data_IF_311533948829
#
_entry.id   IF_311533948829
#
_cell.length_a   1.000
_cell.length_b   1.000
_cell.length_c   1.000
_cell.angle_alpha   90.00
_cell.angle_beta   90.00
_cell.angle_gamma   90.00
#
_symmetry.space_group_name_H-M   'P 1'
#
loop_
_entity.id
_entity.type
_entity.pdbx_description
1 polymer ?
#
# COMPACT_ATOMS: atom_id res chain seq x y z
N UNK A 1 10.30 15.32 34.98
CA UNK A 1 9.89 13.79 34.60
C UNK A 1 9.32 14.02 33.51
N UNK A 2 9.90 14.15 32.29
CA UNK A 2 9.53 13.57 31.07
C UNK A 2 9.58 12.38 30.79
N UNK A 3 8.60 11.41 30.42
CA UNK A 3 8.51 10.47 30.29
C UNK A 3 8.77 10.13 28.31
N UNK A 4 10.12 9.91 27.87
CA UNK A 4 10.39 9.79 26.57
C UNK A 4 9.88 8.59 26.13
N UNK A 5 8.96 8.65 25.30
CA UNK A 5 7.73 7.58 24.89
C UNK A 5 9.15 7.51 23.22
N UNK A 6 10.15 6.87 23.33
CA UNK A 6 10.50 6.20 22.28
C UNK A 6 9.97 4.88 21.73
N UNK A 7 9.17 5.12 20.74
CA UNK A 7 8.50 3.61 20.28
C UNK A 7 9.93 2.49 19.78
N UNK A 8 9.70 1.72 19.94
CA UNK A 8 10.53 0.60 20.11
C UNK A 8 11.14 0.35 18.18
N UNK A 9 12.09 0.15 18.23
CA UNK A 9 12.45 0.18 16.86
C UNK A 9 12.08 -0.75 16.30
N UNK A 10 11.08 -0.52 14.95
CA UNK A 10 10.74 -1.42 14.28
C UNK A 10 11.85 -2.36 13.65
N UNK A 11 11.63 -3.94 14.15
CA UNK A 11 12.49 -4.81 13.74
C UNK A 11 12.21 -5.30 11.98
N UNK A 12 13.43 -4.71 11.15
CA UNK A 12 12.80 -4.42 9.80
C UNK A 12 13.03 -5.73 9.24
N UNK A 13 13.51 -6.77 9.51
CA UNK A 13 13.60 -8.28 9.25
C UNK A 13 11.74 -8.96 8.80
N UNK A 14 10.70 -8.53 9.78
CA UNK A 14 9.76 -8.88 9.83
C UNK A 14 8.59 -8.11 9.02
N UNK A 15 9.02 -7.05 8.33
CA UNK A 15 8.33 -6.21 7.63
C UNK A 15 7.88 -6.79 6.43
N UNK A 16 6.45 -6.93 6.46
CA UNK A 16 5.94 -7.25 5.04
C UNK A 16 4.91 -6.07 4.38
N UNK A 17 5.02 -6.24 2.86
CA UNK A 17 4.54 -4.60 2.23
C UNK A 17 3.22 -5.41 1.35
N UNK A 18 1.88 -6.34 1.64
CA UNK A 18 1.28 -6.38 0.46
C UNK A 18 0.19 -5.73 -0.34
N UNK A 19 0.78 -5.76 -1.26
CA UNK A 19 0.37 -4.71 -2.03
C UNK A 19 -0.81 -5.72 -3.23
N UNK A 20 -1.99 -4.90 -3.05
CA UNK A 20 -3.09 -5.49 -3.72
C UNK A 20 -3.76 -4.05 -5.50
N UNK A 21 -3.34 -4.94 -6.35
CA UNK A 21 -3.25 -4.72 -7.95
C UNK A 21 -4.66 -4.81 -8.74
N UNK A 22 -5.17 -3.87 -9.48
CA UNK A 22 -5.97 -4.23 -10.43
C UNK A 22 -5.11 -4.29 -11.64
N UNK A 23 -4.68 -5.39 -12.93
CA UNK A 23 -4.04 -5.28 -13.66
C UNK A 23 -4.51 -4.52 -14.66
N UNK A 24 -6.23 -4.71 -14.56
CA UNK A 24 -7.25 -3.77 -15.96
C UNK A 24 -6.84 -2.00 -15.71
N UNK A 25 -6.19 -1.77 -14.40
CA UNK A 25 -6.25 -0.22 -14.75
C UNK A 25 -5.08 -0.15 -15.57
N UNK A 26 -5.32 1.02 -16.10
CA UNK A 26 -4.41 1.83 -16.87
C UNK A 26 -3.78 1.20 -18.05
N UNK A 27 -4.38 0.08 -19.13
CA UNK A 27 -3.40 -0.62 -20.04
C UNK A 27 -2.20 -1.69 -19.14
N UNK A 28 -2.45 -2.12 -18.61
CA UNK A 28 -1.68 -2.69 -17.59
C UNK A 28 -0.19 -1.94 -16.99
N UNK A 29 0.05 -0.65 -16.90
CA UNK A 29 1.15 -0.02 -16.50
C UNK A 29 1.24 -0.19 -14.72
N UNK A 30 -0.30 -0.39 -14.29
CA UNK A 30 -0.37 -0.38 -12.52
C UNK A 30 0.93 -1.48 -12.26
N UNK A 31 1.31 -2.71 -13.06
CA UNK A 31 2.23 -4.31 -12.55
C UNK A 31 3.71 -3.42 -12.23
N UNK A 32 3.90 -2.53 -13.94
CA UNK A 32 5.12 -1.92 -14.06
C UNK A 32 5.98 -0.91 -13.24
N UNK A 33 4.54 0.14 -12.44
CA UNK A 33 4.73 0.74 -11.69
C UNK A 33 5.23 0.00 -10.00
N UNK A 34 4.68 -1.06 -9.81
CA UNK A 34 4.81 -2.05 -9.37
C UNK A 34 6.02 -2.67 -8.32
N UNK A 35 6.52 -3.23 -9.73
CA UNK A 35 7.65 -3.85 -10.43
C UNK A 35 8.95 -2.50 -9.88
N UNK A 36 8.65 -1.70 -10.15
CA UNK A 36 9.92 -0.68 -9.69
C UNK A 36 9.52 0.07 -7.74
N UNK A 37 8.02 -0.32 -7.76
CA UNK A 37 8.55 0.12 -6.44
C UNK A 37 8.81 -1.11 -5.60
N UNK A 38 8.55 -2.28 -5.98
CA UNK A 38 9.01 -3.66 -5.51
C UNK A 38 10.37 -3.41 -5.23
N UNK A 39 10.75 -3.32 -6.20
CA UNK A 39 12.49 -3.02 -6.10
C UNK A 39 13.55 -2.70 -5.15
N UNK A 40 12.32 -1.22 -4.98
CA UNK A 40 13.09 -0.11 -3.69
C UNK A 40 12.95 -0.74 -2.48
N UNK A 41 11.57 -1.39 -2.38
CA UNK A 41 11.54 -1.87 -1.01
C UNK A 41 12.33 -3.14 -0.65
N UNK A 42 13.18 -3.96 -1.46
CA UNK A 42 13.44 -4.65 -1.63
C UNK A 42 15.26 -5.24 -1.13
N UNK A 43 15.62 -3.86 -1.95
CA UNK A 43 17.13 -3.52 -1.50
C UNK A 43 16.95 -2.83 -0.53
N UNK A 44 15.90 -2.29 0.16
CA UNK A 44 15.60 -1.84 1.72
C UNK A 44 15.93 -3.01 2.59
N UNK A 45 15.62 -4.24 2.47
CA UNK A 45 15.65 -5.71 3.09
C UNK A 45 13.89 -5.43 3.43
N UNK A 46 12.99 -5.23 3.08
CA UNK A 46 11.74 -5.39 3.13
C UNK A 46 11.20 -6.34 2.02
N UNK A 47 10.45 -7.24 2.47
CA UNK A 47 9.28 -8.35 2.23
C UNK A 47 8.05 -7.68 1.78
N UNK A 48 7.74 -8.57 0.17
CA UNK A 48 6.65 -7.86 -0.39
C UNK A 48 6.20 -8.92 -0.39
N UNK A 49 4.34 -8.69 -0.63
CA UNK A 49 3.40 -9.61 -1.30
C UNK A 49 2.50 -8.83 -2.51
N UNK A 50 2.42 -9.44 -3.57
CA UNK A 50 1.47 -8.97 -4.25
C UNK A 50 0.31 -10.32 -4.50
N UNK A 51 -1.17 -9.45 -4.92
CA UNK A 51 -2.51 -9.99 -4.60
C UNK A 51 -2.62 -8.91 -6.44
N UNK A 52 -2.91 -9.93 -6.83
CA UNK A 52 -3.85 -9.13 -8.69
C UNK A 52 -4.82 -9.53 -8.29
N UNK A 53 -5.84 -8.57 -8.47
CA UNK A 53 -7.39 -9.13 -8.44
C UNK A 53 -8.03 -9.48 -9.98
N UNK A 54 -9.23 -10.58 -9.90
CA UNK A 54 -9.74 -10.91 -10.75
C UNK A 54 -10.84 -10.04 -11.65
N UNK A 55 -11.74 -9.29 -10.78
CA UNK A 55 -13.06 -8.73 -10.72
C UNK A 55 -13.48 -7.78 -9.85
N UNK A 56 -13.82 -7.18 -10.48
CA UNK A 56 -14.65 -5.75 -9.33
C UNK A 56 -15.21 -6.68 -7.88
N UNK A 57 -14.74 -5.94 -6.70
CA UNK A 57 -15.02 -6.34 -5.83
C UNK A 57 -13.52 -7.64 -4.99
N UNK A 58 -13.02 -7.91 -5.67
CA UNK A 58 -12.19 -8.51 -5.67
C UNK A 58 -11.34 -7.87 -4.41
N UNK A 59 -10.55 -6.77 -4.70
CA UNK A 59 -9.27 -6.12 -3.83
C UNK A 59 -10.31 -5.58 -2.31
N UNK A 60 -11.35 -6.00 -2.64
CA UNK A 60 -12.11 -5.85 -0.93
C UNK A 60 -12.44 -7.12 -0.41
N UNK A 61 -12.09 -8.15 -1.11
CA UNK A 61 -11.97 -9.96 -0.67
C UNK A 61 -10.75 -9.69 -0.30
N UNK A 62 -9.69 -9.86 -0.97
CA UNK A 62 -8.54 -10.28 -0.55
C UNK A 62 -7.75 -8.89 0.62
N UNK A 63 -8.35 -8.14 0.61
CA UNK A 63 -8.03 -6.56 1.84
C UNK A 63 -8.80 -7.41 2.84
N UNK A 64 -9.90 -7.81 3.06
CA UNK A 64 -10.63 -8.48 4.05
C UNK A 64 -9.85 -9.89 4.33
N UNK A 65 -9.05 -10.59 3.94
CA UNK A 65 -8.16 -11.48 4.43
C UNK A 65 -7.25 -11.14 4.60
N UNK A 66 -6.81 -10.35 4.54
CA UNK A 66 -5.56 -9.85 5.20
C UNK A 66 -5.53 -8.78 6.76
N UNK A 67 -6.75 -8.40 6.61
CA UNK A 67 -6.92 -6.95 7.71
C UNK A 67 -6.50 -7.89 8.84
N UNK A 68 -6.61 -9.02 9.49
CA UNK A 68 -6.17 -9.58 10.73
C UNK A 68 -4.60 -10.15 11.17
N UNK A 69 -3.95 -9.94 9.83
CA UNK A 69 -2.24 -10.50 9.54
C UNK A 69 -1.27 -9.54 10.40
N UNK A 70 -1.01 -9.93 11.87
CA UNK A 70 -0.09 -9.17 12.74
C UNK A 70 1.32 -8.88 11.64
N UNK A 71 1.86 -9.47 10.53
CA UNK A 71 3.17 -9.24 10.07
C UNK A 71 3.06 -8.86 8.85
N UNK A 72 2.05 -8.28 8.57
CA UNK A 72 1.82 -7.33 7.50
C UNK A 72 1.78 -5.52 8.32
N UNK A 73 2.46 -4.96 7.86
CA UNK A 73 2.81 -3.80 8.67
C UNK A 73 2.34 -2.54 7.47
N UNK A 74 1.88 -2.74 6.40
CA UNK A 74 1.17 -1.87 5.64
C UNK A 74 0.27 -2.39 4.13
N UNK A 75 -0.54 -2.43 3.95
CA UNK A 75 -1.63 -2.32 2.90
C UNK A 75 -1.21 -1.54 1.77
N UNK A 76 -0.69 -2.13 0.42
CA UNK A 76 -0.78 -0.74 -0.45
C UNK A 76 -1.69 -1.27 -1.40
N UNK A 77 -2.51 -0.32 -1.92
CA UNK A 77 -3.61 -0.25 -2.87
C UNK A 77 -2.79 0.58 -4.39
N UNK A 78 -2.62 -0.39 -5.31
CA UNK A 78 -2.20 -0.35 -6.04
C UNK A 78 -3.22 -0.16 -7.43
N UNK A 79 -3.56 1.13 -7.69
CA UNK A 79 -4.53 1.20 -8.96
C UNK A 79 -5.30 2.79 -9.07
N UNK A 80 -6.29 3.16 -9.70
CA UNK A 80 -7.51 4.02 -9.42
C UNK A 80 -8.14 4.05 -8.11
N UNK A 81 -8.89 5.08 -8.23
CA UNK A 81 -9.65 5.45 -7.01
C UNK A 81 -11.13 4.33 -6.57
N UNK A 82 -11.72 3.53 -7.92
CA UNK A 82 -12.04 2.37 -7.60
C UNK A 82 -11.25 1.28 -6.63
N UNK A 83 -10.57 0.84 -6.92
CA UNK A 83 -9.19 0.06 -6.50
C UNK A 83 -8.69 0.32 -5.00
N UNK A 84 -8.41 1.40 -4.61
CA UNK A 84 -8.70 2.39 -3.39
C UNK A 84 -9.58 1.93 -2.46
N UNK A 85 -11.04 2.36 -3.03
CA UNK A 85 -12.11 2.10 -2.36
C UNK A 85 -12.73 0.82 -1.53
N UNK A 86 -12.32 0.12 -2.90
CA UNK A 86 -12.67 -1.56 -2.57
C UNK A 86 -11.15 -1.98 -1.22
N UNK A 87 -10.00 -1.55 -1.55
CA UNK A 87 -9.01 -1.91 -0.12
C UNK A 87 -9.39 -1.33 1.27
N UNK A 88 -9.70 0.31 0.88
CA UNK A 88 -10.24 0.72 2.03
C UNK A 88 -11.39 0.02 2.79
N UNK A 89 -12.05 -0.78 1.83
CA UNK A 89 -13.36 -1.14 2.72
C UNK A 89 -12.99 -2.57 2.95
N UNK A 90 -12.32 -2.98 2.38
CA UNK A 90 -12.01 -4.81 3.19
C UNK A 90 -10.75 -4.51 4.27
N UNK A 91 -10.18 -3.26 4.61
CA UNK A 91 -9.32 -3.10 5.94
C UNK A 91 -10.45 -2.57 6.50
N UNK A 92 -11.83 -2.61 7.14
CA UNK A 92 -12.53 -1.51 7.84
C UNK A 92 -12.17 -2.36 9.49
N UNK A 93 -11.96 -1.78 10.06
CA UNK A 93 -11.69 -2.63 11.14
C UNK A 93 -10.64 -2.90 11.69
N UNK A 94 -9.78 -3.12 10.70
CA UNK A 94 -8.50 -3.05 10.76
C UNK A 94 -7.41 -2.29 11.43
N UNK A 95 -5.86 -2.52 12.18
CA UNK A 95 -5.32 -1.59 12.73
C UNK A 95 -4.12 -1.49 11.52
N UNK A 96 -4.38 -2.32 10.40
CA UNK A 96 -3.39 -2.17 9.56
C UNK A 96 -3.34 -1.24 8.47
N UNK A 97 -2.45 -0.13 8.30
CA UNK A 97 -2.11 1.41 7.15
C UNK A 97 -2.60 1.13 6.07
N UNK A 98 -3.49 1.60 5.33
CA UNK A 98 -3.75 1.68 3.70
C UNK A 98 -2.76 3.20 3.24
N UNK A 99 -2.06 2.29 2.23
CA UNK A 99 -1.24 3.15 1.52
C UNK A 99 -1.49 3.00 0.05
N UNK A 100 -1.35 4.22 -0.69
CA UNK A 100 -1.76 4.37 -2.04
C UNK A 100 -0.52 4.01 -3.14
N UNK A 101 -0.83 3.50 -4.05
CA UNK A 101 0.44 3.55 -5.40
C UNK A 101 -0.63 3.79 -6.35
N UNK A 102 -0.81 5.34 -7.04
CA UNK A 102 -1.55 5.82 -7.93
C UNK A 102 -1.23 5.34 -9.07
N UNK A 103 -2.38 4.52 -10.10
CA UNK A 103 -2.22 3.69 -11.20
C UNK A 103 -3.48 3.96 -12.30
N UNK A 104 -4.67 4.93 -11.84
CA UNK A 104 -5.88 5.49 -12.56
C UNK A 104 -5.84 6.16 -13.57
N UNK A 105 -6.69 6.65 -14.32
CA UNK A 105 -6.18 8.27 -14.63
C UNK A 105 -6.60 9.20 -14.13
N UNK A 106 -7.69 9.33 -12.84
CA UNK A 106 -8.08 10.14 -12.06
C UNK A 106 -7.10 10.42 -11.30
N UNK A 107 -7.47 9.39 -9.77
CA UNK A 107 -6.68 9.29 -8.94
C UNK A 107 -6.34 10.25 -7.87
N UNK A 108 -7.84 10.86 -7.95
CA UNK A 108 -8.07 12.03 -6.84
C UNK A 108 -8.57 11.86 -5.28
N UNK A 109 -8.61 10.57 -5.19
CA UNK A 109 -8.15 9.94 -3.63
C UNK A 109 -6.65 10.21 -3.24
N UNK A 110 -5.50 9.19 -4.14
CA UNK A 110 -4.77 9.97 -3.93
C UNK A 110 -3.95 11.19 -4.10
N UNK A 111 -4.46 12.25 -4.83
CA UNK A 111 -4.40 14.10 -4.81
C UNK A 111 -4.73 14.12 -3.68
N UNK A 112 -5.69 13.75 -2.50
CA UNK A 112 -6.41 14.59 -1.54
C UNK A 112 -5.81 13.91 -0.61
N UNK A 113 -5.21 13.02 -0.93
CA UNK A 113 -4.49 12.18 0.47
C UNK A 113 -2.81 12.91 0.30
N UNK A 114 -2.33 13.76 -0.50
CA UNK A 114 -1.05 14.49 -0.48
C UNK A 114 0.10 13.41 -1.43
N UNK A 115 -0.31 12.72 -1.82
CA UNK A 115 0.79 11.78 -2.96
C UNK A 115 1.09 12.14 -4.31
N UNK A 116 2.00 12.81 -4.35
CA UNK A 116 2.85 13.29 -5.44
C UNK A 116 2.75 12.37 -6.57
N UNK A 117 1.58 12.24 -7.51
CA UNK A 117 1.38 11.28 -8.40
C UNK A 117 2.56 10.66 -9.89
N UNK A 118 3.55 11.52 -9.88
CA UNK A 118 4.52 11.39 -10.81
C UNK A 118 5.70 11.28 -10.04
N UNK A 119 5.99 11.35 -9.05
CA UNK A 119 7.10 11.03 -8.31
C UNK A 119 7.00 9.53 -7.17
N UNK A 120 7.55 8.58 -7.71
CA UNK A 120 7.36 6.90 -7.31
C UNK A 120 8.28 7.32 -5.88
N UNK A 121 9.58 7.85 -6.34
CA UNK A 121 10.60 8.08 -4.58
C UNK A 121 9.74 8.32 -3.79
N UNK A 122 9.34 9.52 -3.57
CA UNK A 122 8.15 10.49 -2.75
C UNK A 122 7.40 9.00 -2.15
N UNK A 123 6.58 8.75 -2.88
CA UNK A 123 5.62 7.26 -2.59
C UNK A 123 6.24 6.36 -2.14
N UNK A 124 7.13 6.06 -2.36
CA UNK A 124 7.60 4.65 -1.55
C UNK A 124 8.54 5.27 -0.38
N UNK A 125 8.96 6.53 0.00
CA UNK A 125 9.62 6.52 1.23
C UNK A 125 8.39 6.71 1.86
N UNK A 126 7.36 7.35 1.99
CA UNK A 126 6.41 7.60 2.41
C UNK A 126 5.87 6.23 3.23
N UNK A 127 5.71 5.48 2.22
CA UNK A 127 5.48 4.02 2.53
C UNK A 127 6.51 3.36 3.43
N UNK A 128 8.00 3.57 3.56
CA UNK A 128 8.64 3.35 4.37
C UNK A 128 9.06 3.91 5.69
N UNK A 129 9.05 5.55 5.56
CA UNK A 129 9.18 5.89 6.54
C UNK A 129 7.95 6.80 7.29
N UNK A 130 6.74 6.88 6.41
CA UNK A 130 5.38 7.56 6.82
C UNK A 130 5.11 6.99 8.11
N UNK A 131 4.36 8.11 8.19
CA UNK A 131 3.40 7.58 10.12
C UNK A 131 1.76 7.03 9.82
N UNK A 132 1.39 6.73 10.40
CA UNK A 132 -0.39 6.52 9.99
C UNK A 132 -1.41 8.26 10.45
N UNK A 133 -1.77 8.43 9.48
CA UNK A 133 -2.81 9.47 9.61
C UNK A 133 -4.32 9.31 9.80
#
# INVERSE_FOLDING_TARGET
METDHSSPPINKSSIVISCIINPAARDGKSLKIWETAKNKFENKGLKTELYVTEKVGHASEIAYSLKDRSDIQVVVACGGDGTIHEVASGLRGSNIPLAIIPAGTGNDVARVHGYSLDDLDKITDIIINGVDR
#
